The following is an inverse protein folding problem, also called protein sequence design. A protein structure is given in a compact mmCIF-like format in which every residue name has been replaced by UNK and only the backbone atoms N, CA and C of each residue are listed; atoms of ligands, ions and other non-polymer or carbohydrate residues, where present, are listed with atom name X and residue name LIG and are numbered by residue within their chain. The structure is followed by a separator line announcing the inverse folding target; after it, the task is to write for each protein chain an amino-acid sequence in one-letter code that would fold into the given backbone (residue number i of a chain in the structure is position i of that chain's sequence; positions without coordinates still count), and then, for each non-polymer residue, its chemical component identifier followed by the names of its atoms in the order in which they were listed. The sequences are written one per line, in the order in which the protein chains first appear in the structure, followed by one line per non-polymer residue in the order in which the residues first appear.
data_IF_082966339633
#
_entry.id   IF_082966339633
#
_cell.length_a   1.000
_cell.length_b   1.000
_cell.length_c   1.000
_cell.angle_alpha   90.00
_cell.angle_beta   90.00
_cell.angle_gamma   90.00
#
_symmetry.space_group_name_H-M   'P 1'
#
loop_
_entity.id
_entity.type
_entity.pdbx_description
1 polymer ?
#
# COMPACT_ATOMS: atom_id res chain seq x y z
N UNK A 1 6.12 -39.73 40.68
CA UNK A 1 5.29 -39.54 39.84
C UNK A 1 5.14 -38.07 39.78
N UNK A 2 6.24 -37.36 39.23
CA UNK A 2 5.93 -35.68 39.34
C UNK A 2 7.02 -35.61 38.08
N UNK A 3 6.88 -35.47 36.89
CA UNK A 3 7.70 -34.68 35.91
C UNK A 3 6.82 -34.81 34.45
N UNK A 4 6.19 -33.74 34.51
CA UNK A 4 5.72 -32.88 33.60
C UNK A 4 5.34 -31.83 33.76
N UNK A 5 5.99 -30.49 34.62
CA UNK A 5 5.65 -29.50 34.51
C UNK A 5 7.19 -28.35 33.99
N UNK A 6 7.89 -29.45 33.56
CA UNK A 6 9.24 -27.71 33.45
C UNK A 6 9.03 -27.71 31.74
N UNK A 7 8.43 -28.20 30.99
CA UNK A 7 8.52 -28.06 29.73
C UNK A 7 7.25 -26.80 28.85
N UNK A 8 6.36 -26.29 29.58
CA UNK A 8 5.84 -25.13 29.52
C UNK A 8 6.23 -23.96 29.64
N UNK A 9 7.55 -23.62 30.25
CA UNK A 9 7.90 -22.73 31.47
C UNK A 9 9.26 -22.08 29.82
N UNK A 10 9.62 -23.23 29.57
CA UNK A 10 11.13 -23.15 28.59
C UNK A 10 10.65 -22.87 27.07
N UNK A 11 9.66 -23.04 27.28
CA UNK A 11 8.55 -22.51 25.93
C UNK A 11 8.25 -21.08 25.38
N UNK A 12 8.32 -20.42 26.89
CA UNK A 12 7.72 -19.23 26.79
C UNK A 12 9.39 -18.14 27.02
N UNK A 13 9.94 -19.26 27.31
CA UNK A 13 11.28 -18.05 27.64
C UNK A 13 11.77 -17.46 26.10
N UNK A 14 11.77 -16.25 25.87
CA UNK A 14 12.27 -15.89 24.46
C UNK A 14 13.61 -16.03 24.65
N UNK A 15 13.91 -16.89 23.84
CA UNK A 15 15.65 -17.72 23.87
C UNK A 15 16.49 -16.56 24.36
N UNK A 16 17.60 -17.57 24.72
CA UNK A 16 19.17 -16.28 24.40
C UNK A 16 18.97 -15.07 23.02
N UNK A 17 19.98 -14.29 23.43
CA UNK A 17 20.23 -12.90 22.31
C UNK A 17 20.16 -13.58 21.25
N UNK A 18 20.80 -15.06 20.82
CA UNK A 18 21.30 -15.38 19.92
C UNK A 18 20.19 -16.07 18.95
N UNK A 19 18.48 -16.09 19.64
CA UNK A 19 17.30 -16.53 18.39
C UNK A 19 16.67 -16.01 17.81
N UNK A 20 17.54 -14.43 18.96
CA UNK A 20 16.45 -12.89 18.43
C UNK A 20 17.56 -12.56 17.25
N UNK A 21 18.91 -12.59 17.33
CA UNK A 21 19.37 -12.27 15.93
C UNK A 21 19.31 -13.46 15.40
N UNK A 22 18.93 -15.07 15.73
CA UNK A 22 18.99 -15.90 14.24
C UNK A 22 17.94 -15.36 13.29
N UNK A 23 16.72 -14.90 14.06
CA UNK A 23 15.11 -14.86 13.65
C UNK A 23 15.63 -13.73 12.40
N UNK A 24 16.59 -12.53 13.08
CA UNK A 24 16.95 -11.59 11.89
C UNK A 24 17.81 -11.83 10.74
N UNK A 25 18.62 -12.60 11.34
CA UNK A 25 19.16 -13.26 9.83
C UNK A 25 18.63 -14.21 8.94
N UNK A 26 17.72 -14.84 9.41
CA UNK A 26 16.80 -15.54 8.50
C UNK A 26 15.81 -14.75 7.57
N UNK A 27 15.00 -13.35 7.87
CA UNK A 27 14.62 -12.49 7.64
C UNK A 27 14.88 -11.63 6.69
N UNK A 28 16.36 -11.58 6.26
CA UNK A 28 17.11 -10.95 5.62
C UNK A 28 17.31 -9.56 5.81
N UNK A 29 17.66 -8.89 7.66
CA UNK A 29 17.82 -7.76 8.91
C UNK A 29 16.61 -6.87 8.56
N UNK A 30 16.69 -6.37 9.27
CA UNK A 30 15.43 -4.76 9.75
C UNK A 30 15.39 -4.39 8.05
N UNK A 31 14.22 -3.71 8.51
CA UNK A 31 13.26 -2.94 7.25
C UNK A 31 14.12 -2.05 7.44
N UNK A 32 14.59 -1.19 6.45
CA UNK A 32 15.22 0.28 6.34
C UNK A 32 14.31 1.19 5.86
N UNK A 33 13.39 2.38 6.53
CA UNK A 33 12.66 3.04 6.18
C UNK A 33 13.32 4.39 4.72
N UNK A 34 14.51 4.07 4.35
CA UNK A 34 15.14 4.72 3.46
C UNK A 34 15.19 3.93 1.94
N UNK A 35 14.52 2.77 2.45
CA UNK A 35 14.76 1.69 1.01
C UNK A 35 13.00 1.71 0.73
N UNK A 36 12.80 2.30 -0.24
CA UNK A 36 11.35 2.20 -0.56
C UNK A 36 11.07 2.79 -2.29
N UNK A 37 9.98 2.16 -2.95
CA UNK A 37 9.74 2.51 -4.61
C UNK A 37 7.90 3.03 -4.20
N UNK A 38 8.24 4.44 -4.81
CA UNK A 38 6.72 4.92 -5.13
C UNK A 38 6.25 4.90 -6.53
N UNK A 39 5.13 4.31 -6.76
CA UNK A 39 4.66 4.53 -8.15
C UNK A 39 3.54 4.94 -8.28
N UNK A 40 2.79 6.04 -9.23
CA UNK A 40 1.74 6.64 -8.87
C UNK A 40 1.58 6.37 -10.54
N UNK A 41 0.21 5.93 -10.33
CA UNK A 41 -0.67 5.69 -11.92
C UNK A 41 -1.87 6.28 -11.67
N UNK A 42 -1.57 7.51 -13.16
CA UNK A 42 -2.93 8.25 -12.96
C UNK A 42 -4.25 7.51 -13.79
N UNK A 43 -5.00 8.21 -13.68
CA UNK A 43 -6.45 7.52 -14.49
C UNK A 43 -6.12 7.85 -15.74
N UNK A 44 -6.82 6.15 -16.29
CA UNK A 44 -6.42 6.17 -17.82
C UNK A 44 -6.55 7.26 -18.99
N UNK A 45 -6.23 7.58 -19.85
CA UNK A 45 -6.25 8.58 -20.69
C UNK A 45 -6.10 9.90 -20.65
N UNK A 46 -6.71 10.32 -20.06
CA UNK A 46 -6.36 12.06 -19.69
C UNK A 46 -4.63 12.70 -19.40
N UNK A 47 -4.00 11.57 -18.98
CA UNK A 47 -2.68 11.97 -18.35
C UNK A 47 -1.86 11.72 -19.15
N UNK A 48 -2.22 10.58 -19.68
CA UNK A 48 -0.86 9.50 -20.39
C UNK A 48 0.44 10.21 -21.63
N UNK A 49 0.01 11.70 -21.52
CA UNK A 49 1.11 12.27 -21.93
C UNK A 49 2.46 12.70 -20.75
N UNK A 50 2.02 12.70 -19.50
CA UNK A 50 2.67 13.48 -18.78
C UNK A 50 3.59 12.13 -18.16
N UNK A 51 4.98 12.14 -17.30
CA UNK A 51 5.60 11.05 -16.90
C UNK A 51 5.11 11.33 -15.68
N UNK A 52 4.99 10.61 -15.46
CA UNK A 52 4.25 10.08 -13.60
C UNK A 52 5.65 9.65 -13.00
N UNK A 53 6.65 8.35 -13.74
CA UNK A 53 7.70 8.09 -13.03
C UNK A 53 8.23 8.71 -13.00
N UNK A 54 8.82 9.66 -13.10
CA UNK A 54 9.67 11.20 -12.83
C UNK A 54 9.48 11.32 -11.64
N UNK A 55 8.40 11.78 -11.31
CA UNK A 55 7.33 12.20 -10.14
C UNK A 55 7.71 11.41 -8.91
N UNK A 56 7.18 9.88 -9.83
CA UNK A 56 7.74 8.51 -8.59
C UNK A 56 9.29 8.57 -8.35
N UNK A 57 10.13 8.70 -8.92
CA UNK A 57 11.71 8.49 -8.52
C UNK A 57 11.56 9.96 -7.70
N UNK A 58 10.93 11.22 -7.95
CA UNK A 58 11.73 12.00 -7.18
C UNK A 58 10.68 12.14 -5.95
N UNK A 59 10.36 11.36 -5.25
CA UNK A 59 9.48 11.23 -3.94
C UNK A 59 10.79 11.35 -2.93
N UNK A 60 10.59 11.99 -2.14
CA UNK A 60 11.25 12.30 -1.13
C UNK A 60 11.25 11.21 0.50
N UNK A 61 10.01 11.54 0.94
CA UNK A 61 9.72 10.57 2.07
C UNK A 61 7.85 10.75 1.64
N UNK A 62 7.05 9.35 2.08
CA UNK A 62 5.89 9.22 2.06
C UNK A 62 5.47 8.19 3.04
N UNK A 63 4.49 8.81 3.74
CA UNK A 63 3.89 8.24 4.89
C UNK A 63 2.31 7.39 4.65
N UNK A 64 3.20 6.38 4.57
CA UNK A 64 1.99 4.94 5.04
C UNK A 64 1.19 5.13 5.59
N UNK A 65 -0.11 5.36 5.23
CA UNK A 65 -1.42 4.82 5.97
C UNK A 65 -1.67 3.80 6.90
N UNK A 66 -2.04 4.28 8.25
CA UNK A 66 -2.41 3.54 9.29
C UNK A 66 -3.98 2.69 9.14
N UNK A 67 -4.04 1.59 9.87
CA UNK A 67 -5.02 0.88 9.40
C UNK A 67 -5.83 1.17 11.16
N UNK A 68 -6.94 1.33 10.98
CA UNK A 68 -7.85 0.88 12.25
C UNK A 68 -9.29 0.90 12.81
N UNK A 69 -9.86 0.48 13.49
CA UNK A 69 -11.48 0.25 13.30
C UNK A 69 -12.33 0.28 14.19
N UNK A 70 -13.56 0.86 13.51
CA UNK A 70 -14.56 1.49 14.58
C UNK A 70 -15.10 0.30 14.91
N UNK A 71 -14.94 1.32 16.66
CA UNK A 71 -15.68 0.48 17.39
C UNK A 71 -16.52 1.04 18.27
N UNK A 72 -17.71 0.12 19.09
CA UNK A 72 -18.90 0.71 19.62
C UNK A 72 -18.81 0.50 20.70
N UNK A 73 -19.08 0.86 21.84
CA UNK A 73 -19.16 0.48 23.12
C UNK A 73 -20.93 -0.43 23.21
N UNK A 74 -20.62 -1.63 23.64
CA UNK A 74 -21.95 -2.38 23.93
C UNK A 74 -22.28 -1.93 25.27
N UNK A 75 -22.62 -0.73 25.52
CA UNK A 75 -23.24 -1.04 27.44
C UNK A 75 -24.73 -1.11 27.68
N UNK A 76 -25.62 -1.29 26.74
CA UNK A 76 -27.31 -1.53 26.66
C UNK A 76 -27.79 -2.15 27.75
N UNK A 77 -26.80 -3.81 27.27
CA UNK A 77 -26.93 -4.83 27.80
C UNK A 77 -26.12 -5.67 28.95
N UNK A 78 -25.71 -4.41 29.58
CA UNK A 78 -24.66 -5.26 30.28
C UNK A 78 -25.27 -4.79 31.85
N UNK A 79 -25.61 -5.62 32.46
CA UNK A 79 -26.20 -5.33 34.30
C UNK A 79 -25.10 -5.52 35.35
N UNK A 80 -24.02 -6.04 34.91
CA UNK A 80 -22.25 -6.35 35.62
C UNK A 80 -21.53 -6.61 34.84
N UNK A 81 -20.29 -6.52 34.71
CA UNK A 81 -19.01 -6.83 34.10
C UNK A 81 -18.67 -5.50 33.06
N UNK A 82 -17.17 -5.71 33.19
CA UNK A 82 -16.40 -4.79 31.42
C UNK A 82 -17.47 -4.25 30.82
N UNK A 83 -17.39 -3.43 30.34
CA UNK A 83 -18.30 -3.17 28.74
C UNK A 83 -16.89 -3.77 27.41
N UNK A 84 -17.96 -4.35 26.32
CA UNK A 84 -17.30 -4.51 25.45
C UNK A 84 -17.14 -4.18 24.68
N UNK A 85 -16.19 -4.10 23.60
CA UNK A 85 -16.65 -3.10 22.34
C UNK A 85 -16.40 -3.94 20.70
N UNK A 86 -17.29 -3.58 20.31
CA UNK A 86 -18.19 -4.21 19.53
C UNK A 86 -17.36 -3.40 18.13
N UNK A 87 -16.73 -4.17 17.03
CA UNK A 87 -16.01 -3.65 16.02
C UNK A 87 -17.38 -3.39 15.07
N UNK A 88 -16.87 -2.18 14.19
CA UNK A 88 -18.57 -1.74 13.15
C UNK A 88 -18.18 -1.73 12.33
N UNK A 89 -16.75 -1.49 11.57
CA UNK A 89 -16.52 -1.50 10.66
C UNK A 89 -14.53 -0.64 10.43
N UNK A 90 -14.20 -1.10 8.98
CA UNK A 90 -12.70 -0.50 8.98
C UNK A 90 -13.08 1.11 8.89
N UNK A 91 -11.76 1.68 9.82
CA UNK A 91 -11.50 3.34 9.47
C UNK A 91 -10.64 3.54 8.42
N UNK A 92 -10.42 3.92 7.65
CA UNK A 92 -9.48 4.62 6.41
C UNK A 92 -9.46 6.65 6.83
N UNK A 93 -9.14 6.45 7.73
CA UNK A 93 -8.79 8.09 8.51
C UNK A 93 -8.03 8.71 7.62
N UNK A 94 -6.40 8.18 7.51
CA UNK A 94 -5.41 9.22 7.38
C UNK A 94 -5.30 9.38 5.88
N UNK A 95 -5.05 10.26 5.57
CA UNK A 95 -4.65 10.95 4.47
C UNK A 95 -3.32 10.40 3.87
N UNK A 96 -2.87 9.97 3.28
CA UNK A 96 -1.07 9.46 2.82
C UNK A 96 0.01 11.40 2.60
N UNK A 97 0.21 11.37 2.87
CA UNK A 97 1.52 13.00 2.41
C UNK A 97 2.45 12.56 2.25
N UNK A 98 2.89 12.84 1.02
CA UNK A 98 3.77 12.30 0.15
C UNK A 98 5.09 13.99 0.49
N UNK A 99 6.23 14.28 0.00
CA UNK A 99 6.94 14.55 -0.01
C UNK A 99 8.13 14.93 -1.66
N UNK A 100 7.70 15.46 -2.65
CA UNK A 100 8.76 15.31 -3.52
C UNK A 100 9.61 16.61 -3.54
N UNK A 101 10.87 15.94 -4.62
CA UNK A 101 11.71 16.73 -4.95
C UNK A 101 11.32 17.54 -5.85
N UNK A 102 11.37 19.04 -6.20
CA UNK A 102 11.04 19.76 -7.43
C UNK A 102 12.16 20.68 -8.40
N UNK A 103 12.00 20.03 -9.23
CA UNK A 103 13.09 20.54 -10.53
C UNK A 103 13.18 21.87 -10.80
N UNK A 104 13.44 22.34 -11.40
CA UNK A 104 13.80 24.25 -11.33
C UNK A 104 12.37 24.62 -12.43
N UNK A 105 12.04 23.79 -13.25
CA UNK A 105 10.58 23.68 -13.70
C UNK A 105 9.58 23.76 -13.09
N UNK A 106 9.22 22.78 -12.09
CA UNK A 106 7.96 22.37 -11.09
C UNK A 106 6.91 21.76 -12.00
N UNK A 107 7.77 21.13 -12.80
CA UNK A 107 7.13 19.85 -13.87
C UNK A 107 5.74 19.06 -12.80
N UNK A 108 6.48 18.48 -12.01
CA UNK A 108 5.74 17.38 -11.04
C UNK A 108 4.52 18.41 -10.66
N UNK A 109 4.46 19.68 -10.41
CA UNK A 109 3.47 20.32 -9.38
C UNK A 109 2.78 20.39 -10.46
N UNK A 110 3.22 21.14 -11.36
CA UNK A 110 2.28 21.03 -12.98
C UNK A 110 1.42 20.09 -13.10
N UNK A 111 1.56 18.94 -13.36
CA UNK A 111 1.28 17.15 -13.57
C UNK A 111 0.66 17.15 -12.32
N UNK A 112 0.63 16.99 -11.49
CA UNK A 112 -0.53 16.99 -10.00
C UNK A 112 -1.77 18.16 -10.15
N UNK A 113 -0.99 19.51 -10.52
CA UNK A 113 -2.35 20.61 -10.89
C UNK A 113 -3.15 20.23 -11.59
N UNK A 114 -2.47 19.38 -12.87
CA UNK A 114 -3.25 19.08 -14.02
C UNK A 114 -4.16 17.66 -13.46
N UNK A 115 -4.06 17.00 -13.01
CA UNK A 115 -4.65 15.75 -12.32
C UNK A 115 -5.91 16.48 -12.04
N UNK A 116 -5.52 17.78 -10.85
CA UNK A 116 -6.59 18.10 -9.97
C UNK A 116 -7.89 18.61 -10.92
N UNK A 117 -7.08 19.49 -11.97
CA UNK A 117 -8.10 20.03 -12.77
C UNK A 117 -8.78 19.02 -13.58
N UNK A 118 -8.70 17.87 -14.19
CA UNK A 118 -9.66 16.71 -14.10
C UNK A 118 -10.57 16.13 -13.35
N UNK A 119 -10.49 16.99 -12.02
CA UNK A 119 -12.01 16.36 -10.94
C UNK A 119 -12.67 17.76 -11.23
N UNK A 120 -11.76 18.54 -11.60
CA UNK A 120 -12.22 19.99 -11.61
C UNK A 120 -11.83 21.07 -12.09
N UNK A 121 -13.07 21.40 -13.67
CA UNK A 121 -12.35 22.29 -14.21
C UNK A 121 -12.81 23.54 -13.84
N UNK A 122 -11.63 24.55 -13.98
CA UNK A 122 -11.75 26.06 -13.46
C UNK A 122 -12.13 26.87 -14.37
N UNK A 123 -12.50 26.52 -15.74
CA UNK A 123 -12.93 26.80 -16.72
C UNK A 123 -14.56 27.33 -16.53
N UNK A 124 -15.29 26.13 -16.52
CA UNK A 124 -16.22 25.27 -16.56
C UNK A 124 -17.20 25.54 -14.88
N UNK A 125 -16.09 25.48 -14.60
CA UNK A 125 -16.89 25.23 -13.06
C UNK A 125 -17.23 23.41 -12.93
N UNK A 126 -17.58 22.82 -13.68
CA UNK A 126 -18.01 21.58 -13.48
C UNK A 126 -17.20 20.52 -13.05
N UNK A 127 -18.08 19.38 -12.31
CA UNK A 127 -17.26 18.42 -11.55
C UNK A 127 -17.00 17.33 -12.73
N UNK A 128 -15.76 16.31 -12.96
CA UNK A 128 -16.11 15.38 -13.31
C UNK A 128 -16.81 14.71 -12.95
N UNK A 129 -17.07 12.97 -13.43
CA UNK A 129 -17.26 11.90 -12.94
C UNK A 129 -16.33 11.16 -11.96
N UNK A 130 -16.36 10.47 -10.80
CA UNK A 130 -15.49 9.77 -10.17
C UNK A 130 -14.45 9.26 -10.58
N UNK A 131 -14.86 8.39 -11.61
CA UNK A 131 -14.23 7.16 -12.02
C UNK A 131 -13.18 8.18 -13.35
N UNK A 132 -13.34 9.30 -13.67
CA UNK A 132 -12.62 10.20 -14.65
C UNK A 132 -11.09 10.55 -13.91
N UNK A 133 -11.21 10.53 -12.81
CA UNK A 133 -10.16 11.43 -12.04
C UNK A 133 -8.90 10.57 -10.97
N UNK A 134 -10.24 9.59 -11.02
CA UNK A 134 -9.30 8.44 -9.89
C UNK A 134 -7.94 7.51 -10.43
N UNK A 135 -7.13 7.26 -9.77
CA UNK A 135 -5.96 6.74 -10.06
C UNK A 135 -5.37 5.57 -9.24
N UNK A 136 -4.68 5.29 -8.80
CA UNK A 136 -3.77 4.34 -7.91
C UNK A 136 -2.49 4.57 -7.26
N UNK A 137 -1.67 4.18 -6.39
CA UNK A 137 -0.29 4.30 -5.80
C UNK A 137 -0.37 3.79 -5.15
N UNK A 138 1.10 3.08 -5.62
CA UNK A 138 1.53 1.68 -5.23
C UNK A 138 2.88 2.28 -4.14
N UNK A 139 2.99 1.73 -3.13
CA UNK A 139 4.19 2.08 -1.84
C UNK A 139 4.98 0.78 -1.59
N UNK A 140 6.22 0.24 -2.07
CA UNK A 140 6.73 -0.81 -2.02
C UNK A 140 7.96 -0.09 -0.89
N UNK A 141 8.01 -1.61 0.01
CA UNK A 141 9.21 -1.24 0.74
C UNK A 141 10.42 -2.34 0.40
N UNK A 142 11.36 -2.19 0.34
CA UNK A 142 12.32 -2.83 -0.71
C UNK A 142 13.62 -3.17 0.52
N UNK A 143 14.17 -4.92 0.47
CA UNK A 143 15.18 -5.48 0.68
C UNK A 143 16.50 -4.53 0.28
N UNK A 144 17.61 -4.96 1.29
CA UNK A 144 19.05 -4.65 0.68
C UNK A 144 19.21 -4.73 -0.46
N UNK A 145 18.35 -5.80 -1.37
CA UNK A 145 18.97 -6.26 -2.71
C UNK A 145 18.09 -5.65 -3.29
N UNK A 146 17.46 -4.47 -3.52
CA UNK A 146 16.43 -3.77 -4.29
C UNK A 146 15.37 -4.76 -4.39
N UNK A 147 14.46 -5.72 -3.03
CA UNK A 147 13.69 -6.67 -3.87
C UNK A 147 12.80 -6.09 -2.88
N UNK A 148 11.44 -6.05 -3.37
CA UNK A 148 9.70 -5.95 -2.94
C UNK A 148 9.73 -6.66 -1.85
N UNK A 149 9.56 -6.34 -0.42
CA UNK A 149 9.45 -7.09 0.68
C UNK A 149 7.86 -6.87 0.96
N UNK A 150 7.86 -6.03 1.14
CA UNK A 150 5.59 -5.16 1.33
C UNK A 150 5.62 -4.39 0.23
N UNK A 151 4.32 -4.47 0.03
CA UNK A 151 3.48 -3.65 -0.61
C UNK A 151 2.35 -3.18 -0.07
N UNK A 152 1.55 -2.14 -0.46
CA UNK A 152 0.61 -1.47 -0.36
C UNK A 152 0.25 -0.45 -1.57
N UNK A 153 -1.26 -1.05 -1.61
CA UNK A 153 -1.70 -0.37 -2.88
C UNK A 153 -3.45 1.03 -2.42
N UNK A 154 -3.35 1.93 -2.40
CA UNK A 154 -4.16 2.83 -2.15
C UNK A 154 -4.71 2.89 -3.54
N UNK A 155 -6.19 2.58 -3.45
CA UNK A 155 -7.35 2.03 -4.26
C UNK A 155 -8.02 3.66 -4.31
N UNK A 156 -8.43 4.21 -5.74
CA UNK A 156 -9.13 5.30 -5.99
C UNK A 156 -8.55 6.51 -5.56
N UNK A 157 -7.27 6.61 -5.21
CA UNK A 157 -7.13 7.86 -5.41
C UNK A 157 -6.37 8.87 -5.88
N UNK A 158 -6.56 10.12 -5.50
CA UNK A 158 -6.11 11.59 -6.35
C UNK A 158 -5.48 12.69 -5.42
N UNK A 159 -5.10 13.60 -5.92
CA UNK A 159 -3.64 14.59 -5.07
C UNK A 159 -5.20 15.45 -4.75
N UNK A 160 -5.23 14.87 -3.04
CA UNK A 160 -6.74 16.07 -2.65
C UNK A 160 -5.84 17.39 -2.07
N UNK A 161 -4.79 17.64 -1.63
CA UNK A 161 -4.02 19.36 -1.69
C UNK A 161 -2.44 19.28 -2.25
N UNK A 162 -2.51 20.08 -2.50
CA UNK A 162 -0.70 20.47 -3.51
C UNK A 162 -0.51 21.60 -2.12
N UNK A 163 0.24 21.68 -1.17
CA UNK A 163 0.73 22.59 -0.11
C UNK A 163 1.76 23.77 -1.26
N UNK A 164 1.40 25.17 -0.69
CA UNK A 164 1.68 26.45 -1.14
C UNK A 164 3.28 25.81 -1.16
N UNK A 165 4.24 26.77 -2.11
CA UNK A 165 5.73 26.65 -1.70
C UNK A 165 5.53 28.63 -1.27
N UNK A 166 6.88 28.24 -0.80
CA UNK A 166 7.30 29.54 0.30
C UNK A 166 8.83 29.69 -0.42
N UNK A 167 8.71 30.95 -1.26
CA UNK A 167 9.89 31.51 -1.87
C UNK A 167 10.05 32.61 -1.07
N UNK A 168 11.48 32.91 -0.55
CA UNK A 168 12.10 33.91 0.01
C UNK A 168 13.68 33.95 -0.26
N UNK A 169 14.04 35.28 -0.62
CA UNK A 169 15.21 35.74 -0.94
C UNK A 169 16.19 35.30 0.52
N UNK A 170 17.43 34.76 0.24
CA UNK A 170 17.99 34.36 1.59
C UNK A 170 19.20 33.36 0.63
N UNK A 171 20.36 33.37 1.93
CA UNK A 171 21.17 32.21 1.75
C UNK A 171 20.52 31.01 1.75
N UNK A 172 19.85 30.49 0.74
CA UNK A 172 18.94 29.51 0.92
C UNK A 172 19.33 27.99 -0.17
N UNK A 173 20.52 27.19 0.33
CA UNK A 173 20.83 26.17 -0.48
C UNK A 173 19.86 24.46 -0.37
N UNK A 174 18.88 24.67 0.04
CA UNK A 174 17.85 23.77 0.40
C UNK A 174 16.94 23.70 -1.24
N UNK A 175 17.15 22.56 -1.64
CA UNK A 175 16.06 22.09 -2.64
C UNK A 175 14.42 22.04 -2.30
N UNK A 176 14.16 22.62 -3.33
CA UNK A 176 12.79 23.22 -3.28
C UNK A 176 11.73 21.62 -3.15
N UNK A 177 10.77 21.76 -2.25
CA UNK A 177 9.84 20.46 -1.95
C UNK A 177 8.58 20.73 -2.28
N UNK A 178 7.94 19.93 -3.14
CA UNK A 178 6.27 20.24 -2.85
C UNK A 178 5.09 19.21 -1.96
N UNK A 179 5.01 19.16 -1.28
CA UNK A 179 4.23 18.30 -0.22
C UNK A 179 2.87 18.24 -0.77
N UNK A 180 2.50 16.90 -0.99
CA UNK A 180 1.15 16.56 -1.42
C UNK A 180 0.19 15.60 -0.52
N UNK A 181 -0.91 15.55 -0.42
CA UNK A 181 -1.85 15.36 0.61
C UNK A 181 -2.67 14.18 -0.48
N UNK A 182 -2.61 12.68 -0.37
CA UNK A 182 -3.62 12.17 -1.55
C UNK A 182 -4.81 11.42 -0.62
N UNK A 183 -6.13 11.84 -0.96
CA UNK A 183 -6.73 11.31 -0.93
C UNK A 183 -7.28 9.83 -1.21
N UNK A 184 -7.81 9.12 -0.61
CA UNK A 184 -7.97 7.56 -1.34
C UNK A 184 -9.33 6.68 -0.49
N UNK A 185 -10.03 5.89 -1.37
CA UNK A 185 -11.14 5.10 -0.71
C UNK A 185 -10.50 4.20 0.10
N UNK A 186 -9.80 3.44 -0.12
CA UNK A 186 -9.27 2.12 0.49
C UNK A 186 -7.63 1.46 0.07
N UNK A 187 -7.00 0.92 0.86
CA UNK A 187 -5.75 0.27 0.65
C UNK A 187 -5.79 -1.18 0.83
N UNK A 188 -4.69 -2.06 -0.25
CA UNK A 188 -4.53 -3.25 -0.15
C UNK A 188 -3.38 -3.70 0.18
N UNK A 189 -2.74 -4.14 1.11
CA UNK A 189 -1.19 -4.84 1.04
C UNK A 189 -1.33 -6.30 -0.11
N UNK A 190 -1.05 -5.90 -0.76
CA UNK A 190 -0.16 -6.42 -2.56
C UNK A 190 0.48 -7.64 -2.21
N UNK A 191 0.84 -8.11 -0.55
CA UNK A 191 1.94 -9.55 -0.08
C UNK A 191 0.28 -10.28 0.33
N UNK A 192 -0.61 -9.86 1.05
CA UNK A 192 -1.72 -11.03 0.98
C UNK A 192 -2.54 -11.10 0.09
N UNK A 193 -2.61 -10.06 -0.64
CA UNK A 193 -3.31 -10.28 -1.91
C UNK A 193 -2.83 -10.89 -3.19
N UNK A 194 -2.02 -11.81 -2.95
CA UNK A 194 -0.83 -12.60 -4.24
C UNK A 194 -0.39 -11.93 -4.95
N UNK A 195 0.03 -10.64 -4.34
CA UNK A 195 0.81 -9.31 -5.07
C UNK A 195 2.84 -9.63 -5.12
N UNK A 196 3.39 -10.55 -4.60
CA UNK A 196 4.31 -11.10 -4.27
C UNK A 196 4.24 -11.70 -5.65
N UNK A 197 3.69 -12.40 -6.64
CA UNK A 197 3.73 -12.87 -7.90
C UNK A 197 4.12 -12.18 -8.75
N UNK A 198 5.09 -12.23 -9.03
CA UNK A 198 5.34 -11.43 -10.82
C UNK A 198 4.29 -11.59 -11.48
N UNK A 199 3.75 -11.04 -12.82
CA UNK A 199 2.91 -11.19 -13.28
C UNK A 199 3.07 -12.54 -14.53
N UNK A 200 4.50 -13.12 -14.84
CA UNK A 200 5.00 -14.00 -14.99
C UNK A 200 4.74 -15.48 -14.29
N UNK A 201 4.42 -15.38 -13.00
CA UNK A 201 4.12 -16.37 -12.04
C UNK A 201 2.27 -16.50 -12.28
N UNK A 202 2.04 -15.34 -12.21
CA UNK A 202 0.30 -15.07 -12.40
C UNK A 202 0.04 -15.60 -13.53
N UNK A 203 0.58 -15.90 -14.37
CA UNK A 203 0.28 -16.00 -15.79
C UNK A 203 0.46 -16.90 -16.42
N UNK A 204 1.75 -18.62 -15.54
CA UNK A 204 1.60 -19.52 -15.05
C UNK A 204 1.12 -19.98 -14.58
N UNK A 205 0.35 -19.80 -13.29
CA UNK A 205 -0.53 -20.29 -12.20
C UNK A 205 -1.73 -20.25 -13.35
N UNK A 206 -2.28 -19.23 -13.98
CA UNK A 206 -3.34 -18.95 -14.73
C UNK A 206 -3.51 -20.29 -15.62
N UNK A 207 -2.29 -20.32 -16.52
CA UNK A 207 -2.24 -20.81 -17.37
C UNK A 207 -2.14 -22.67 -17.06
N UNK A 208 -1.46 -22.98 -16.34
CA UNK A 208 -1.80 -24.39 -15.62
C UNK A 208 -3.17 -24.86 -14.98
N UNK A 209 -3.65 -23.80 -14.05
CA UNK A 209 -5.23 -24.10 -13.79
C UNK A 209 -6.04 -24.16 -15.16
N UNK A 210 -5.66 -23.46 -15.84
CA UNK A 210 -6.64 -23.52 -17.55
C UNK A 210 -6.54 -25.18 -18.03
N UNK A 211 -4.71 -25.56 -17.64
CA UNK A 211 -4.77 -26.80 -18.05
C UNK A 211 -5.29 -27.90 -17.51
N UNK A 212 -5.37 -27.47 -16.29
CA UNK A 212 -5.56 -28.26 -14.90
C UNK A 212 -7.24 -28.84 -15.38
N UNK A 213 -8.37 -27.52 -15.59
CA UNK A 213 -9.42 -27.92 -15.91
C UNK A 213 -9.73 -28.13 -16.83
N UNK A 214 -8.94 -28.19 -18.23
CA UNK A 214 -9.24 -28.86 -19.21
C UNK A 214 -8.93 -30.20 -19.51
N UNK A 215 -7.70 -30.63 -18.86
CA UNK A 215 -7.78 -32.26 -18.60
C UNK A 215 -8.89 -32.60 -17.62
N UNK A 216 -9.22 -32.63 -16.55
CA UNK A 216 -10.50 -32.32 -15.42
C UNK A 216 -11.64 -32.54 -16.22
N UNK A 217 -11.80 -32.16 -17.11
CA UNK A 217 -13.05 -31.53 -18.45
C UNK A 217 -13.00 -32.38 -19.29
N UNK A 218 -12.04 -33.41 -19.52
CA UNK A 218 -11.62 -34.12 -20.54
C UNK A 218 -11.43 -35.52 -20.18
N UNK A 219 -11.65 -36.19 -18.99
CA UNK A 219 -11.30 -36.78 -18.81
C UNK A 219 -12.62 -37.81 -18.82
N UNK A 220 -12.63 -38.67 -19.35
CA UNK A 220 -13.61 -39.91 -19.41
C UNK A 220 -14.26 -40.47 -17.64
N UNK A 221 -15.31 -39.99 -17.69
CA UNK A 221 -16.21 -40.72 -16.45
C UNK A 221 -16.07 -41.96 -16.00
N UNK A 222 -15.73 -42.74 -16.90
CA UNK A 222 -15.03 -43.89 -16.39
C UNK A 222 -13.78 -44.40 -15.55
N UNK A 223 -12.94 -43.25 -15.72
CA UNK A 223 -11.46 -42.99 -15.12
C UNK A 223 -12.10 -42.15 -13.80
N UNK A 224 -12.66 -41.25 -13.86
CA UNK A 224 -13.04 -40.62 -12.41
C UNK A 224 -13.50 -41.46 -11.05
N UNK A 225 -13.99 -42.88 -11.03
CA UNK A 225 -14.08 -43.60 -10.44
C UNK A 225 -13.01 -44.76 -9.82
N UNK A 226 -11.81 -44.30 -10.58
CA UNK A 226 -10.84 -45.36 -9.73
C UNK A 226 -9.78 -44.48 -9.07
N UNK A 227 -9.74 -43.31 -8.83
CA UNK A 227 -8.94 -42.29 -7.88
C UNK A 227 -9.79 -41.55 -6.85
#
# INVERSE_FOLDING_TARGET
MVTAIGSFTDALAFGALNDVLSLFHEENAYGRPNQYEVQILPPPGKLATYDFRSISLAAEAVLMPGRSVNTQPKSADQLYGPTRELVTGPLYADEVTMTIQSPNGLDERMMLEKWQELAFSNDTYDVAYYNEYVGTLNIHLLDMNNRKTFGLQLIECFPKIITGLSLAYGPNTEITKTNVAWSFREWKNLMLDGGGQSLGEKLVDTATNTVERAITANVPSVLRKLF
#
